data_IF_765493127962
#
_entry.id   IF_765493127962
#
_cell.length_a   1.000
_cell.length_b   1.000
_cell.length_c   1.000
_cell.angle_alpha   90.00
_cell.angle_beta   90.00
_cell.angle_gamma   90.00
#
_symmetry.space_group_name_H-M   'P 1'
#
loop_
_entity.id
_entity.type
_entity.pdbx_description
1 polymer ?
#
# COMPACT_ATOMS: atom_id res chain seq x y z
N UNK A 1 23.76 35.03 43.75
CA UNK A 1 23.79 33.82 43.82
C UNK A 1 22.42 32.86 43.15
N UNK A 2 21.58 34.08 42.55
CA UNK A 2 20.49 33.52 41.21
C UNK A 2 21.33 33.05 40.04
N UNK A 3 22.33 33.27 39.60
CA UNK A 3 22.52 33.20 37.94
C UNK A 3 23.17 31.99 38.05
N UNK A 4 24.45 31.91 39.05
CA UNK A 4 24.80 30.11 39.16
C UNK A 4 23.51 28.98 39.15
N UNK A 5 22.39 29.71 39.74
CA UNK A 5 21.46 28.36 39.93
C UNK A 5 20.90 28.58 39.02
N UNK A 6 20.84 29.29 38.11
CA UNK A 6 19.74 28.94 37.25
C UNK A 6 20.86 28.64 35.67
N UNK A 7 21.82 28.59 35.45
CA UNK A 7 23.20 28.11 34.95
C UNK A 7 23.36 26.52 34.76
N UNK A 8 22.90 26.22 36.18
CA UNK A 8 22.86 24.85 36.33
C UNK A 8 21.78 24.03 36.29
N UNK A 9 20.39 25.17 35.93
CA UNK A 9 19.40 24.49 35.54
C UNK A 9 19.39 24.30 34.18
N UNK A 10 19.95 25.07 33.53
CA UNK A 10 19.86 25.01 31.92
C UNK A 10 20.88 24.66 31.25
N UNK A 11 21.88 23.78 31.80
CA UNK A 11 22.98 22.54 32.43
C UNK A 11 22.08 21.41 31.78
N UNK A 12 21.55 21.10 33.09
CA UNK A 12 20.51 19.94 33.35
C UNK A 12 19.42 19.66 32.30
N UNK A 13 18.86 20.86 32.03
CA UNK A 13 17.90 21.12 30.81
C UNK A 13 18.85 20.46 29.86
N UNK A 14 19.99 20.83 28.87
CA UNK A 14 20.20 20.39 28.12
C UNK A 14 20.94 18.97 28.30
N UNK A 15 21.43 18.89 29.15
CA UNK A 15 22.12 17.23 29.66
C UNK A 15 20.96 16.27 29.32
N UNK A 16 19.32 16.24 30.03
CA UNK A 16 18.11 15.49 29.84
C UNK A 16 17.58 15.92 28.37
N UNK A 17 17.84 17.02 27.68
CA UNK A 17 17.09 16.93 26.09
C UNK A 17 18.70 16.26 25.08
N UNK A 18 19.68 15.95 25.61
CA UNK A 18 20.58 15.24 24.81
C UNK A 18 20.19 13.50 25.20
N UNK A 19 20.13 13.30 26.15
CA UNK A 19 19.67 12.24 26.73
C UNK A 19 18.25 11.65 26.03
N UNK A 20 17.81 12.02 25.93
CA UNK A 20 16.37 12.09 25.14
C UNK A 20 16.58 12.22 23.77
N UNK A 21 17.25 12.58 22.87
CA UNK A 21 17.82 12.38 21.82
C UNK A 21 18.29 10.94 21.49
N UNK A 22 19.29 11.25 22.13
CA UNK A 22 20.43 9.61 22.02
C UNK A 22 19.86 7.98 22.13
N UNK A 23 18.53 8.47 23.26
CA UNK A 23 17.32 7.36 23.58
C UNK A 23 16.36 7.07 22.37
N UNK A 24 15.52 8.26 22.12
CA UNK A 24 14.67 8.50 20.94
C UNK A 24 15.03 8.26 19.71
N UNK A 25 15.72 8.95 19.04
CA UNK A 25 16.53 8.35 18.10
C UNK A 25 16.52 6.73 17.65
N UNK A 26 17.44 6.08 18.36
CA UNK A 26 17.53 4.61 17.96
C UNK A 26 16.13 3.88 18.12
N UNK A 27 14.98 4.06 18.89
CA UNK A 27 14.18 3.70 18.96
C UNK A 27 13.11 3.52 18.00
N UNK A 28 13.16 5.43 17.64
CA UNK A 28 12.24 5.95 15.73
C UNK A 28 13.31 4.86 15.07
N UNK A 29 14.51 4.52 14.83
CA UNK A 29 15.01 4.53 13.66
C UNK A 29 14.72 2.38 14.11
N UNK A 30 14.48 1.77 15.28
CA UNK A 30 13.78 0.55 15.20
C UNK A 30 12.38 0.83 14.86
N UNK A 31 11.44 1.57 15.38
CA UNK A 31 9.99 1.76 15.05
C UNK A 31 10.36 1.65 13.19
N UNK A 32 11.22 2.63 12.50
CA UNK A 32 11.79 2.58 11.41
C UNK A 32 11.86 1.23 10.14
N UNK A 33 12.79 0.42 11.24
CA UNK A 33 12.48 -1.03 10.27
C UNK A 33 11.51 -1.98 9.85
N UNK A 34 10.60 -1.67 9.16
CA UNK A 34 9.71 -2.67 9.15
C UNK A 34 9.27 -2.71 7.58
N UNK A 35 8.41 -3.54 7.05
CA UNK A 35 7.72 -3.28 5.88
C UNK A 35 7.39 -2.05 5.64
N UNK A 36 6.80 -1.77 4.61
CA UNK A 36 6.59 0.04 4.28
C UNK A 36 5.07 0.10 3.40
N UNK A 37 5.11 -0.94 2.22
CA UNK A 37 4.60 -1.23 0.98
C UNK A 37 4.47 -2.34 0.84
N UNK A 38 3.46 -3.07 -0.08
CA UNK A 38 3.47 -3.97 -0.36
C UNK A 38 2.59 -4.03 -2.17
N UNK A 39 3.21 -3.61 -3.00
CA UNK A 39 2.68 -4.13 -4.42
C UNK A 39 1.61 -5.35 -4.72
N UNK A 40 0.31 -5.46 -4.79
CA UNK A 40 -0.48 -6.38 -5.68
C UNK A 40 -0.74 -6.21 -7.15
N UNK A 41 -0.55 -6.77 -8.05
CA UNK A 41 -0.67 -7.04 -9.27
C UNK A 41 -1.96 -7.79 -9.42
N UNK A 42 -2.60 -8.12 -10.42
CA UNK A 42 -3.84 -8.43 -11.09
C UNK A 42 -3.75 -8.40 -12.25
N UNK A 43 -3.76 -9.51 -13.15
CA UNK A 43 -3.71 -9.70 -14.74
C UNK A 43 -5.01 -10.13 -14.92
N UNK A 44 -5.53 -9.46 -15.89
CA UNK A 44 -7.28 -10.28 -16.42
C UNK A 44 -7.60 -10.13 -17.70
N UNK A 45 -7.57 -11.04 -18.22
CA UNK A 45 -8.11 -11.17 -19.52
C UNK A 45 -9.65 -11.16 -19.55
N UNK A 46 -10.00 -10.17 -20.48
CA UNK A 46 -11.18 -9.90 -20.34
C UNK A 46 -12.24 -10.34 -21.99
N UNK A 47 -12.68 -10.80 -21.98
CA UNK A 47 -14.26 -11.04 -23.57
C UNK A 47 -14.65 -9.52 -23.04
N UNK A 48 -15.04 -8.53 -24.37
CA UNK A 48 -15.69 -7.54 -25.28
C UNK A 48 -16.43 -8.18 -25.60
N UNK A 49 -18.06 -7.84 -25.17
CA UNK A 49 -19.07 -7.81 -25.69
C UNK A 49 -19.63 -6.46 -26.14
N UNK A 50 -19.70 -6.33 -27.25
CA UNK A 50 -20.35 -5.31 -27.83
C UNK A 50 -22.31 -5.61 -28.35
N UNK A 51 -23.22 -4.43 -27.92
CA UNK A 51 -24.41 -4.18 -28.55
C UNK A 51 -24.73 -3.20 -29.54
N UNK A 52 -25.21 -4.37 -30.49
CA UNK A 52 -24.75 -3.61 -31.99
C UNK A 52 -25.14 -2.36 -32.52
N UNK A 53 -24.65 -1.24 -32.92
CA UNK A 53 -24.65 0.14 -33.49
C UNK A 53 -23.55 0.54 -33.98
N UNK A 54 -23.28 0.21 -35.38
CA UNK A 54 -22.77 0.74 -36.29
C UNK A 54 -21.38 0.03 -36.19
N UNK A 55 -21.67 -0.97 -36.77
CA UNK A 55 -20.02 -1.94 -36.88
C UNK A 55 -18.62 -0.85 -37.22
N UNK A 56 -17.80 -1.06 -36.06
CA UNK A 56 -16.41 -0.54 -36.72
C UNK A 56 -15.71 -1.27 -36.28
N UNK A 57 -14.77 -2.16 -36.57
CA UNK A 57 -14.00 -2.99 -36.20
C UNK A 57 -12.72 -1.90 -35.75
N UNK A 58 -12.79 -2.37 -33.98
CA UNK A 58 -12.39 -1.74 -32.68
C UNK A 58 -10.66 -1.49 -33.22
N UNK A 59 -10.25 -0.35 -33.52
CA UNK A 59 -8.49 0.13 -33.99
C UNK A 59 -7.99 -0.55 -32.75
N UNK A 60 -6.91 -1.31 -32.97
CA UNK A 60 -5.82 -1.51 -31.93
C UNK A 60 -5.62 -0.97 -30.86
N UNK A 61 -5.54 0.56 -31.17
CA UNK A 61 -5.56 1.67 -30.28
C UNK A 61 -7.46 2.47 -29.83
N UNK A 62 -8.08 1.90 -30.25
CA UNK A 62 -9.22 2.29 -29.61
C UNK A 62 -9.24 1.09 -28.54
N UNK A 63 -8.74 -0.26 -28.60
CA UNK A 63 -8.91 -1.75 -27.74
C UNK A 63 -7.93 -1.18 -26.72
N UNK A 64 -6.08 -0.71 -26.91
CA UNK A 64 -5.39 -0.48 -26.33
C UNK A 64 -6.15 0.83 -25.09
N UNK A 65 -6.67 1.64 -25.32
CA UNK A 65 -7.56 3.40 -24.71
C UNK A 65 -8.80 2.39 -23.95
N UNK A 66 -9.64 1.23 -24.12
CA UNK A 66 -10.42 1.06 -23.27
C UNK A 66 -9.80 -0.40 -22.59
N UNK A 67 -8.56 -1.17 -22.68
CA UNK A 67 -7.86 -1.53 -22.05
C UNK A 67 -7.08 -0.84 -20.49
N UNK A 68 -6.48 0.46 -20.87
CA UNK A 68 -6.37 1.37 -19.91
C UNK A 68 -7.24 2.20 -19.23
N UNK A 69 -8.31 2.19 -19.83
CA UNK A 69 -9.54 3.11 -18.60
C UNK A 69 -10.15 2.22 -18.02
N UNK A 70 -10.59 1.01 -18.48
CA UNK A 70 -11.06 -0.30 -17.44
C UNK A 70 -10.35 -0.85 -16.66
N UNK A 71 -8.88 -1.04 -16.67
CA UNK A 71 -7.66 -0.96 -15.66
C UNK A 71 -7.50 -0.17 -14.35
N UNK A 72 -7.59 1.42 -15.13
CA UNK A 72 -7.44 2.14 -13.91
C UNK A 72 -8.34 2.60 -13.58
N UNK A 73 -9.91 2.30 -13.96
CA UNK A 73 -11.53 1.95 -12.67
C UNK A 73 -11.60 1.15 -11.83
N UNK A 74 -10.83 -0.36 -12.30
CA UNK A 74 -10.00 -1.58 -11.57
C UNK A 74 -9.26 -1.20 -10.53
N UNK A 75 -8.48 -0.81 -10.92
CA UNK A 75 -7.56 -0.21 -10.07
C UNK A 75 -8.10 0.45 -8.77
N UNK A 76 -9.00 1.67 -9.34
CA UNK A 76 -9.04 2.64 -8.26
C UNK A 76 -10.11 1.79 -7.03
N UNK A 77 -11.09 0.82 -7.84
CA UNK A 77 -11.98 0.47 -7.08
C UNK A 77 -11.46 -0.64 -6.09
N UNK A 78 -9.97 -1.00 -6.52
CA UNK A 78 -9.35 -2.38 -5.71
C UNK A 78 -8.28 -1.34 -4.82
N UNK A 79 -8.06 -0.38 -5.11
CA UNK A 79 -7.89 0.75 -3.91
C UNK A 79 -8.65 1.39 -2.83
N UNK A 80 -9.85 1.48 -3.17
CA UNK A 80 -10.98 1.80 -2.39
C UNK A 80 -11.58 0.64 -1.53
N UNK A 81 -11.47 -0.54 -2.12
CA UNK A 81 -11.85 -1.98 -1.32
C UNK A 81 -10.21 -2.13 -0.30
N UNK A 82 -8.88 -2.10 -0.42
CA UNK A 82 -7.98 -2.19 0.43
C UNK A 82 -7.46 -0.64 1.77
N UNK A 83 -8.33 0.14 1.26
CA UNK A 83 -8.32 1.23 2.12
C UNK A 83 -9.54 0.82 3.56
N UNK A 84 -11.04 0.41 2.73
CA UNK A 84 -12.07 0.05 3.28
C UNK A 84 -11.74 -1.33 4.56
N UNK A 85 -10.69 -2.15 3.93
CA UNK A 85 -10.11 -4.13 4.65
C UNK A 85 -9.06 -3.37 5.53
N UNK A 86 -8.24 -1.90 5.16
CA UNK A 86 -7.35 -1.07 6.21
C UNK A 86 -8.06 -0.79 7.13
N UNK A 87 -9.23 0.16 7.16
CA UNK A 87 -10.18 1.05 8.32
C UNK A 87 -10.51 -0.24 9.58
N UNK A 88 -10.92 -1.09 8.68
CA UNK A 88 -11.20 -2.30 9.50
C UNK A 88 -10.62 -3.14 10.28
N UNK A 89 -8.99 -2.94 9.75
CA UNK A 89 -8.16 -3.53 10.44
C UNK A 89 -8.66 -4.88 10.15
N UNK A 90 -9.02 -5.63 9.16
CA UNK A 90 -9.42 -6.79 8.55
C UNK A 90 -8.31 -7.30 7.18
N UNK A 91 -7.39 -8.38 7.34
CA UNK A 91 -6.37 -8.73 6.56
C UNK A 91 -7.21 -10.34 5.56
N UNK A 92 -8.56 -9.67 5.75
CA UNK A 92 -9.33 -10.95 4.62
C UNK A 92 -8.60 -11.24 3.39
N UNK A 93 -7.38 -11.02 2.68
CA UNK A 93 -6.92 -11.69 1.28
C UNK A 93 -5.84 -12.29 2.32
N UNK A 94 -5.36 -12.23 3.45
CA UNK A 94 -4.22 -13.06 4.15
C UNK A 94 -2.90 -12.53 3.44
N UNK A 95 -2.88 -11.33 3.66
CA UNK A 95 -1.30 -11.07 3.21
C UNK A 95 0.01 -11.04 4.28
N UNK A 96 -0.75 -11.18 5.40
CA UNK A 96 0.50 -11.60 6.48
C UNK A 96 0.42 -13.19 6.27
N UNK A 97 -0.24 -13.89 6.02
CA UNK A 97 0.28 -15.33 5.08
C UNK A 97 1.37 -15.44 4.32
N UNK A 98 1.15 -14.66 3.60
CA UNK A 98 1.89 -14.26 2.45
C UNK A 98 3.51 -13.40 2.79
N UNK A 99 3.27 -13.03 3.54
CA UNK A 99 4.41 -12.11 4.42
C UNK A 99 5.12 -13.69 5.14
N UNK A 100 4.37 -13.62 6.32
CA UNK A 100 4.85 -14.94 6.92
C UNK A 100 5.43 -16.08 5.64
N UNK A 101 5.34 -16.70 5.45
CA UNK A 101 5.29 -17.83 4.08
C UNK A 101 6.65 -17.10 3.22
N UNK A 102 7.05 -15.62 2.58
CA UNK A 102 8.39 -15.43 1.79
C UNK A 102 9.09 -14.54 2.54
N UNK A 103 8.52 -14.19 3.95
CA UNK A 103 9.66 -12.86 4.51
C UNK A 103 9.65 -13.73 6.27
N UNK A 104 9.57 -14.79 6.43
CA UNK A 104 9.58 -15.51 8.14
C UNK A 104 9.61 -14.59 9.00
N UNK A 105 11.44 -14.17 8.87
CA UNK A 105 12.17 -13.30 10.06
C UNK A 105 11.39 -12.21 10.26
N UNK A 106 11.24 -11.10 8.88
CA UNK A 106 10.51 -10.09 8.86
C UNK A 106 9.03 -9.63 9.56
N UNK A 107 8.32 -10.79 9.17
CA UNK A 107 7.10 -11.12 10.18
C UNK A 107 7.15 -11.23 11.76
N UNK A 108 7.85 -11.91 11.71
CA UNK A 108 7.99 -12.43 13.63
C UNK A 108 8.49 -11.03 13.95
N UNK A 109 9.11 -10.36 13.82
CA UNK A 109 10.11 -9.09 14.17
C UNK A 109 8.96 -7.93 14.51
N UNK A 110 7.48 -8.27 13.82
CA UNK A 110 6.34 -7.37 13.72
C UNK A 110 5.10 -7.92 14.22
N UNK A 111 4.44 -7.06 14.97
CA UNK A 111 2.77 -6.94 15.62
C UNK A 111 2.22 -6.98 13.69
N UNK A 112 1.83 -7.62 13.72
CA UNK A 112 0.59 -7.56 11.71
C UNK A 112 -0.21 -6.91 12.17
N UNK A 113 -1.08 -6.98 13.21
CA UNK A 113 -2.38 -6.37 13.66
C UNK A 113 -2.25 -4.41 14.11
N UNK A 114 -1.18 -4.53 14.22
CA UNK A 114 -0.71 -2.98 14.62
C UNK A 114 -0.16 -2.23 12.64
N UNK A 115 0.95 -3.24 12.31
CA UNK A 115 1.31 -3.02 11.09
C UNK A 115 0.28 -2.78 10.03
N UNK A 116 -0.25 -3.61 9.49
CA UNK A 116 -1.30 -3.82 8.62
C UNK A 116 -2.29 -2.51 8.47
N UNK A 117 -2.67 -1.98 8.98
CA UNK A 117 -3.81 -0.96 8.91
C UNK A 117 -2.52 0.35 8.66
N UNK A 118 -1.20 0.27 8.65
CA UNK A 118 -0.46 1.31 8.30
C UNK A 118 0.50 1.53 6.98
N UNK A 119 0.45 0.05 6.17
CA UNK A 119 1.41 -0.29 5.19
C UNK A 119 0.52 0.94 3.63
N UNK A 120 1.33 0.82 3.04
CA UNK A 120 1.18 1.74 2.19
C UNK A 120 0.76 0.27 0.79
N UNK A 121 -0.56 0.35 1.10
CA UNK A 121 -0.85 -1.39 -0.22
C UNK A 121 -1.58 -0.77 -1.39
N UNK A 122 -0.34 -0.78 -2.57
CA UNK A 122 -0.54 -0.35 -4.16
C UNK A 122 -1.16 -1.79 -4.77
N UNK A 123 -2.38 -1.88 -5.22
CA UNK A 123 -2.98 -2.39 -5.77
C UNK A 123 -2.91 -2.03 -7.42
N UNK A 124 -2.96 -2.70 -8.41
CA UNK A 124 -2.84 -2.26 -9.69
C UNK A 124 -3.45 -3.70 -10.76
N UNK A 125 -4.05 -2.65 -11.13
CA UNK A 125 -5.34 -4.09 -12.11
C UNK A 125 -4.81 -3.64 -13.65
N UNK A 126 -4.26 -4.66 -14.36
CA UNK A 126 -4.34 -5.02 -15.81
C UNK A 126 -4.89 -5.72 -16.56
N UNK A 127 -5.54 -5.17 -17.35
CA UNK A 127 -6.59 -5.93 -18.35
C UNK A 127 -6.11 -5.93 -20.06
N UNK A 128 -6.15 -6.90 -20.28
CA UNK A 128 -6.20 -7.25 -22.06
C UNK A 128 -7.46 -7.77 -22.40
N UNK A 129 -8.09 -7.16 -23.47
CA UNK A 129 -9.53 -7.89 -23.88
C UNK A 129 -8.86 -8.53 -24.93
N UNK A 130 -9.39 -10.44 -25.03
CA UNK A 130 -9.07 -11.07 -25.54
C UNK A 130 -10.27 -11.21 -26.08
N UNK A 131 -10.36 -10.92 -28.03
CA UNK A 131 -11.65 -10.83 -29.39
C UNK A 131 -12.33 -12.29 -29.10
N UNK A 132 -13.04 -12.63 -28.43
CA UNK A 132 -13.85 -13.95 -28.86
C UNK A 132 -15.15 -13.17 -29.70
N UNK A 133 -15.73 -13.32 -30.46
CA UNK A 133 -17.16 -13.33 -30.59
C UNK A 133 -18.37 -12.00 -30.61
N UNK A 134 -18.25 -11.79 -31.85
CA UNK A 134 -20.22 -11.43 -31.93
C UNK A 134 -21.18 -11.94 -31.18
N UNK A 135 -21.62 -11.68 -30.41
CA UNK A 135 -22.84 -12.59 -29.61
C UNK A 135 -24.24 -11.96 -30.92
N UNK A 136 -24.48 -13.25 -31.48
CA UNK A 136 -25.89 -13.62 -32.65
C UNK A 136 -27.33 -13.82 -31.48
#
# INVERSE_FOLDING_TARGET
MTQRKDILKLAAMQDQLSVLFIVALPLIFLLLSGIREIAIGLILDVQMVEEEGTMKIPTDLLVAKKEQDIGAQLTQQAVNVMQTLQRANCDYYQLGHTLAAYHPKLYHAMNWRERYPKLDIKPKVAVTIITNGILE
#
